data_IF_386426918662
#
_entry.id   IF_386426918662
#
_cell.length_a   1.000
_cell.length_b   1.000
_cell.length_c   1.000
_cell.angle_alpha   90.00
_cell.angle_beta   90.00
_cell.angle_gamma   90.00
#
_symmetry.space_group_name_H-M   'P 1'
#
loop_
_entity.id
_entity.type
_entity.pdbx_description
1 polymer ?
#
# COMPACT_ATOMS: atom_id res chain seq x y z
N UNK A 1 46.13 -23.66 4.16
CA UNK A 1 45.37 -22.76 4.44
C UNK A 1 44.76 -23.03 3.09
N UNK A 2 43.51 -22.83 3.25
CA UNK A 2 42.45 -22.90 2.15
C UNK A 2 42.22 -21.27 1.96
N UNK A 3 42.48 -20.76 1.30
CA UNK A 3 41.53 -19.35 0.70
C UNK A 3 40.31 -19.48 0.46
N UNK A 4 39.26 -19.42 1.56
CA UNK A 4 37.43 -19.58 1.05
C UNK A 4 37.25 -17.99 0.54
N UNK A 5 36.88 -17.80 -0.72
CA UNK A 5 36.57 -17.12 -1.66
C UNK A 5 35.22 -16.84 -1.23
N UNK A 6 35.30 -15.80 -0.32
CA UNK A 6 34.07 -14.96 0.17
C UNK A 6 33.48 -14.49 -1.39
N UNK A 7 32.62 -15.28 -2.34
CA UNK A 7 31.98 -14.15 -3.74
C UNK A 7 31.03 -13.29 -3.04
N UNK A 8 30.84 -11.47 -3.05
CA UNK A 8 29.85 -11.15 -3.05
C UNK A 8 29.00 -11.28 -3.32
N UNK A 9 27.63 -11.91 -2.69
CA UNK A 9 26.46 -11.78 -3.02
C UNK A 9 25.55 -10.81 -3.83
N UNK A 10 26.23 -11.20 -4.80
CA UNK A 10 24.93 -10.23 -5.45
C UNK A 10 23.30 -9.72 -5.50
N UNK A 11 22.87 -8.96 -4.56
CA UNK A 11 21.45 -9.09 -4.55
C UNK A 11 20.90 -8.28 -5.54
N UNK A 12 20.29 -9.49 -6.07
CA UNK A 12 19.99 -9.40 -7.62
C UNK A 12 18.26 -9.07 -7.55
N UNK A 13 17.80 -8.64 -6.23
CA UNK A 13 16.25 -8.09 -5.95
C UNK A 13 16.49 -6.90 -6.15
N UNK A 14 15.89 -5.89 -7.34
CA UNK A 14 15.45 -4.61 -6.55
C UNK A 14 14.21 -4.23 -5.57
N UNK A 15 14.47 -4.42 -4.49
CA UNK A 15 13.82 -4.28 -2.79
C UNK A 15 12.39 -3.37 -3.59
N UNK A 16 13.19 -1.53 -4.00
CA UNK A 16 12.06 -0.93 -4.52
C UNK A 16 11.41 -0.87 -5.04
N UNK A 17 11.40 -1.72 -6.60
CA UNK A 17 10.60 -2.35 -7.24
C UNK A 17 9.70 -3.02 -6.36
N UNK A 18 10.54 -4.05 -5.80
CA UNK A 18 9.41 -5.34 -5.14
C UNK A 18 7.84 -4.17 -4.23
N UNK A 19 8.56 -2.98 -2.98
CA UNK A 19 8.06 -2.32 -1.97
C UNK A 19 6.94 -1.65 -3.44
N UNK A 20 7.47 -0.79 -4.16
CA UNK A 20 6.60 -0.46 -4.80
C UNK A 20 5.26 -1.20 -5.91
N UNK A 21 5.55 -2.36 -6.20
CA UNK A 21 4.58 -3.15 -6.20
C UNK A 21 3.52 -3.62 -5.08
N UNK A 22 4.23 -4.12 -4.33
CA UNK A 22 3.45 -4.72 -3.06
C UNK A 22 2.60 -3.70 -2.17
N UNK A 23 2.98 -2.00 -2.41
CA UNK A 23 1.91 -0.88 -2.20
C UNK A 23 0.92 -0.76 -3.18
N UNK A 24 1.22 -0.89 -4.22
CA UNK A 24 -0.19 -0.78 -5.54
C UNK A 24 -0.79 -2.29 -5.58
N UNK A 25 -0.26 -3.10 -4.85
CA UNK A 25 -1.59 -4.15 -4.64
C UNK A 25 -2.35 -4.55 -3.50
N UNK A 26 -1.63 -3.89 -2.41
CA UNK A 26 -1.67 -3.46 -1.04
C UNK A 26 -3.35 -2.65 -1.14
N UNK A 27 -3.22 -1.66 -1.93
CA UNK A 27 -3.65 -0.53 -2.41
C UNK A 27 -5.29 -1.12 -3.20
N UNK A 28 -4.82 -1.78 -4.30
CA UNK A 28 -6.00 -2.03 -5.27
C UNK A 28 -6.81 -3.37 -4.15
N UNK A 29 -6.27 -3.92 -3.24
CA UNK A 29 -6.91 -4.96 -2.11
C UNK A 29 -7.49 -3.71 -1.80
N UNK A 30 -7.44 -3.13 -0.87
CA UNK A 30 -7.98 -2.25 0.18
C UNK A 30 -9.53 -1.41 -0.23
N UNK A 31 -9.17 -1.18 -1.86
CA UNK A 31 -10.66 -0.68 -2.57
C UNK A 31 -11.25 -1.08 -2.79
N UNK A 32 -11.39 -2.52 -3.32
CA UNK A 32 -11.86 -3.35 -3.44
C UNK A 32 -12.60 -4.13 -2.39
N UNK A 33 -11.92 -4.29 -1.13
CA UNK A 33 -12.68 -4.01 0.06
C UNK A 33 -13.57 -3.50 0.57
N UNK A 34 -12.84 -2.05 0.50
CA UNK A 34 -14.20 -0.90 0.75
C UNK A 34 -15.79 -0.85 -0.72
N UNK A 35 -15.04 -1.35 -1.68
CA UNK A 35 -16.10 -1.70 -2.79
C UNK A 35 -17.11 -2.32 -2.04
N UNK A 36 -17.07 -3.24 -1.60
CA UNK A 36 -17.63 -4.38 -0.60
C UNK A 36 -18.17 -4.02 0.61
N UNK A 37 -17.42 -2.77 0.98
CA UNK A 37 -18.60 -2.34 2.31
C UNK A 37 -17.50 -2.85 2.90
N UNK A 38 -16.56 -3.64 2.90
CA UNK A 38 -16.17 -4.30 3.92
C UNK A 38 -14.75 -3.86 5.01
N UNK A 39 -14.53 -3.37 6.20
CA UNK A 39 -13.86 -3.13 6.72
C UNK A 39 -12.45 -3.59 7.09
N UNK A 40 -11.67 -3.37 6.87
CA UNK A 40 -9.96 -4.03 6.97
C UNK A 40 -9.37 -3.50 8.26
N UNK A 41 -8.33 -4.45 8.56
CA UNK A 41 -7.69 -4.41 10.25
C UNK A 41 -6.38 -3.98 9.33
N UNK A 42 -5.31 -2.70 10.00
CA UNK A 42 -4.18 -2.67 9.78
C UNK A 42 -3.11 -2.64 11.11
N UNK A 43 -2.14 -2.59 11.26
CA UNK A 43 -0.84 -2.75 12.07
C UNK A 43 -0.45 -1.37 12.02
N UNK A 44 -1.03 -0.71 13.43
CA UNK A 44 -0.23 1.18 13.38
C UNK A 44 0.42 1.11 14.71
N UNK A 45 1.60 1.18 14.87
CA UNK A 45 2.37 1.12 15.83
C UNK A 45 2.06 0.13 16.48
N UNK A 46 2.13 -0.99 16.49
CA UNK A 46 1.83 -2.68 17.92
C UNK A 46 0.72 -2.67 17.74
N UNK A 47 -0.24 -2.00 17.46
CA UNK A 47 -1.93 -2.32 17.54
C UNK A 47 -2.82 -2.07 16.04
N UNK A 48 -3.63 -3.15 16.58
CA UNK A 48 -4.49 -3.42 15.32
C UNK A 48 -5.64 -2.56 15.37
N UNK A 49 -5.58 -2.02 14.06
CA UNK A 49 -6.81 -0.49 13.93
C UNK A 49 -7.60 -0.86 12.59
N UNK A 50 -8.68 -1.04 13.01
CA UNK A 50 -9.62 -1.13 11.76
C UNK A 50 -9.76 -0.42 11.10
N UNK A 51 -10.14 0.09 9.81
CA UNK A 51 -10.28 0.82 8.62
C UNK A 51 -12.11 0.78 7.94
N UNK A 52 -12.47 1.71 8.20
CA UNK A 52 -13.74 1.73 7.63
C UNK A 52 -13.87 2.02 6.38
N UNK A 53 -15.06 1.34 5.18
CA UNK A 53 -14.73 1.54 3.81
C UNK A 53 -14.35 3.36 3.24
N UNK A 54 -15.13 4.30 3.77
CA UNK A 54 -15.02 5.63 3.93
C UNK A 54 -13.68 6.00 3.96
N UNK A 55 -13.14 5.59 5.18
CA UNK A 55 -11.81 5.93 5.56
C UNK A 55 -10.74 5.03 4.54
N UNK A 56 -11.07 4.14 3.92
CA UNK A 56 -10.02 3.63 2.68
C UNK A 56 -10.09 4.47 1.64
N UNK A 57 -11.42 4.67 1.41
CA UNK A 57 -11.10 5.80 -0.11
C UNK A 57 -11.30 6.96 0.45
N UNK A 58 -11.02 7.50 1.61
CA UNK A 58 -10.39 9.35 2.06
C UNK A 58 -9.25 8.95 1.83
N UNK A 59 -8.70 7.70 2.36
CA UNK A 59 -7.02 7.26 2.08
C UNK A 59 -6.07 7.66 0.66
N UNK A 60 -7.10 7.15 -0.50
CA UNK A 60 -6.54 7.18 -1.72
C UNK A 60 -7.53 8.21 -2.67
N UNK A 61 -7.89 9.50 -2.01
CA UNK A 61 -8.64 10.21 -2.70
C UNK A 61 -9.90 10.06 -3.45
N UNK A 62 -10.94 9.22 -2.52
CA UNK A 62 -12.03 8.96 -3.38
C UNK A 62 -13.29 9.41 -2.54
N UNK A 63 -14.18 9.64 -2.77
CA UNK A 63 -15.14 10.26 -1.76
C UNK A 63 -16.02 9.16 -0.92
N UNK A 64 -17.07 9.10 -0.35
CA UNK A 64 -17.52 7.92 0.21
C UNK A 64 -18.27 6.94 -0.46
N UNK A 65 -18.41 7.33 -1.59
CA UNK A 65 -19.23 6.46 -2.68
C UNK A 65 -18.08 5.59 -3.36
N UNK A 66 -16.97 6.00 -2.85
CA UNK A 66 -15.94 5.53 -4.40
C UNK A 66 -15.41 5.89 -5.70
N UNK A 67 -15.69 6.93 -5.70
CA UNK A 67 -15.56 7.96 -6.60
C UNK A 67 -14.28 9.00 -6.50
N UNK A 68 -13.69 9.10 -7.51
CA UNK A 68 -12.26 9.90 -7.16
C UNK A 68 -12.94 11.18 -6.98
N UNK A 69 -12.11 11.82 -5.84
CA UNK A 69 -12.60 12.98 -5.90
C UNK A 69 -12.01 13.81 -6.97
N UNK A 70 -12.46 15.57 -7.47
CA UNK A 70 -11.71 15.89 -8.23
C UNK A 70 -10.10 16.43 -8.06
N UNK A 71 -8.96 16.01 -8.99
CA UNK A 71 -7.89 16.64 -8.64
C UNK A 71 -7.90 17.64 -8.56
N UNK A 72 -7.14 18.38 -7.12
CA UNK A 72 -7.41 19.51 -6.68
C UNK A 72 -6.58 20.34 -7.91
N UNK A 73 -7.68 21.39 -8.52
CA UNK A 73 -7.53 22.35 -9.07
C UNK A 73 -6.24 23.12 -8.10
N UNK A 74 -5.30 23.04 -8.97
CA UNK A 74 -4.30 24.45 -8.11
C UNK A 74 -4.45 25.71 -8.90
N UNK A 75 -5.16 26.52 -7.29
CA UNK A 75 -5.27 27.53 -7.95
C UNK A 75 -6.20 28.65 -7.98
N UNK A 76 -7.53 27.93 -6.62
CA UNK A 76 -8.50 29.18 -6.66
C UNK A 76 -8.23 30.35 -5.24
#
# INVERSE_FOLDING_TARGET
>A
MSQQTTEPMVDWIDHDAVNRALELAARDALLEHARMGRSVCEGRGGKVVWFTPAEIFARYGFNEFGRPLPAAVPGA
#
